data_IF_350946198697
#
_entry.id   IF_350946198697
#
_cell.length_a   1.000
_cell.length_b   1.000
_cell.length_c   1.000
_cell.angle_alpha   90.00
_cell.angle_beta   90.00
_cell.angle_gamma   90.00
#
_symmetry.space_group_name_H-M   'P 1'
#
loop_
_entity.id
_entity.type
_entity.pdbx_description
1 polymer ?
#
# COMPACT_ATOMS: atom_id res chain seq x y z
N UNK A 1 -14.71 6.06 22.60
CA UNK A 1 -13.31 6.13 21.52
C UNK A 1 -12.40 5.44 21.94
N UNK A 2 -12.24 4.09 22.82
CA UNK A 2 -11.47 3.05 23.50
C UNK A 2 -11.34 1.95 22.14
N UNK A 3 -12.29 1.65 21.18
CA UNK A 3 -12.15 0.91 20.19
C UNK A 3 -10.88 0.81 19.44
N UNK A 4 -10.82 2.27 18.76
CA UNK A 4 -10.03 2.84 17.55
C UNK A 4 -8.48 2.46 18.00
N UNK A 5 -8.02 2.66 19.44
CA UNK A 5 -6.57 2.40 19.89
C UNK A 5 -6.46 0.96 19.92
N UNK A 6 -7.24 -0.15 19.92
CA UNK A 6 -6.68 -1.17 20.39
C UNK A 6 -7.12 -1.91 18.86
N UNK A 7 -7.27 -1.79 17.93
CA UNK A 7 -7.49 -1.67 16.43
C UNK A 7 -5.85 -1.30 15.59
N UNK A 8 -5.31 -0.03 15.89
CA UNK A 8 -4.31 0.59 15.69
C UNK A 8 -3.32 -0.44 16.22
N UNK A 9 -3.21 -0.56 17.67
CA UNK A 9 -2.26 -2.18 18.24
C UNK A 9 -1.92 -2.79 17.41
N UNK A 10 -3.44 -3.52 16.96
CA UNK A 10 -3.47 -4.48 16.27
C UNK A 10 -2.70 -4.72 14.77
N UNK A 11 -3.15 -3.81 14.62
CA UNK A 11 -2.42 -3.37 13.04
C UNK A 11 -0.46 -3.16 13.46
N UNK A 12 -0.40 -2.05 13.78
CA UNK A 12 1.21 -2.08 14.25
C UNK A 12 2.16 -3.44 14.56
N UNK A 13 1.76 -3.93 15.40
CA UNK A 13 2.13 -5.58 16.34
C UNK A 13 2.18 -6.17 14.32
N UNK A 14 1.26 -5.88 13.92
CA UNK A 14 0.84 -7.47 12.63
C UNK A 14 1.92 -6.41 11.80
N UNK A 15 2.10 -5.47 11.57
CA UNK A 15 3.04 -4.60 10.75
C UNK A 15 4.71 -4.77 11.26
N UNK A 16 5.07 -5.21 12.67
CA UNK A 16 6.63 -5.08 12.78
C UNK A 16 6.28 -6.90 12.85
N UNK A 17 5.73 -7.84 12.67
CA UNK A 17 5.82 -9.28 12.83
C UNK A 17 5.93 -9.50 11.35
N UNK A 18 5.47 -8.41 10.48
CA UNK A 18 5.60 -8.51 9.05
C UNK A 18 6.89 -8.75 8.09
N UNK A 19 7.82 -7.77 8.56
CA UNK A 19 9.21 -8.78 8.24
C UNK A 19 9.40 -9.39 8.07
N UNK A 20 8.49 -11.06 9.17
CA UNK A 20 9.29 -11.99 9.04
C UNK A 20 8.35 -12.77 8.11
N UNK A 21 7.22 -12.80 7.21
CA UNK A 21 6.75 -13.18 6.69
C UNK A 21 6.87 -14.20 5.55
N UNK A 22 7.28 -15.10 5.25
CA UNK A 22 8.03 -15.42 3.99
C UNK A 22 7.01 -15.92 2.54
N UNK A 23 6.02 -15.45 2.74
CA UNK A 23 5.67 -15.36 1.13
C UNK A 23 4.44 -14.54 1.26
N UNK A 24 4.58 -13.28 0.47
CA UNK A 24 3.01 -12.79 0.39
C UNK A 24 2.03 -12.95 -0.28
N UNK A 25 1.28 -13.29 -0.49
CA UNK A 25 -0.06 -13.44 -1.28
C UNK A 25 0.28 -12.84 -2.63
N UNK A 26 0.15 -13.30 -3.38
CA UNK A 26 -0.26 -12.99 -5.10
C UNK A 26 -1.52 -12.28 -4.99
N UNK A 27 -1.46 -10.91 -5.23
CA UNK A 27 -2.67 -10.35 -5.77
C UNK A 27 -2.45 -9.99 -7.34
N UNK A 28 -3.86 -9.82 -7.88
CA UNK A 28 -4.01 -9.66 -9.11
C UNK A 28 -3.89 -8.03 -9.00
N UNK A 29 -2.64 -7.71 -10.78
CA UNK A 29 -2.37 -6.51 -10.57
C UNK A 29 -3.15 -6.33 -12.73
N UNK A 30 -3.64 -5.13 -12.86
CA UNK A 30 -3.63 -4.73 -14.12
C UNK A 30 -2.64 -4.21 -14.93
N UNK A 31 -3.10 -4.26 -15.99
CA UNK A 31 -2.15 -3.82 -17.28
C UNK A 31 -0.84 -3.03 -17.05
N UNK A 32 -1.92 -1.96 -16.77
CA UNK A 32 -1.10 0.05 -16.47
C UNK A 32 -0.16 -0.24 -15.42
N UNK A 33 -1.03 -1.28 -14.04
CA UNK A 33 0.00 -1.21 -13.31
C UNK A 33 1.26 -2.20 -13.45
N UNK A 34 1.18 -3.40 -14.43
CA UNK A 34 2.67 -3.62 -14.98
C UNK A 34 3.55 -3.15 -15.49
N UNK A 35 2.87 -2.27 -16.62
CA UNK A 35 3.41 -1.20 -17.45
C UNK A 35 4.33 -0.14 -16.39
N UNK A 36 3.87 0.66 -15.75
CA UNK A 36 3.95 1.18 -15.09
C UNK A 36 5.40 0.70 -13.57
N UNK A 37 5.02 -0.37 -12.99
CA UNK A 37 6.45 -1.25 -12.49
C UNK A 37 7.53 -1.71 -13.48
N UNK A 38 7.56 -1.82 -14.89
CA UNK A 38 8.47 -2.36 -15.85
C UNK A 38 8.73 -0.78 -16.27
N UNK A 39 8.54 0.45 -16.37
CA UNK A 39 8.54 1.76 -15.95
C UNK A 39 9.81 1.84 -15.14
N UNK A 40 9.34 1.35 -13.70
CA UNK A 40 9.93 2.32 -12.32
C UNK A 40 11.05 1.26 -12.76
N UNK A 41 11.35 -0.34 -12.83
CA UNK A 41 12.66 -0.95 -12.97
C UNK A 41 13.28 -0.62 -14.27
N UNK A 42 12.86 -0.11 -14.93
CA UNK A 42 13.81 0.33 -16.09
C UNK A 42 14.52 2.10 -15.92
N UNK A 43 14.25 2.51 -15.38
CA UNK A 43 14.43 3.98 -14.38
C UNK A 43 15.33 3.55 -13.22
N UNK A 44 14.95 2.98 -12.75
CA UNK A 44 15.94 2.16 -11.51
C UNK A 44 17.59 1.62 -11.84
N UNK A 45 17.65 0.81 -13.41
CA UNK A 45 18.41 0.72 -13.21
C UNK A 45 19.11 1.79 -14.32
N UNK A 46 18.77 2.72 -15.33
CA UNK A 46 19.52 3.37 -16.45
C UNK A 46 20.03 4.32 -15.16
N UNK A 47 19.04 4.81 -14.01
CA UNK A 47 19.54 5.47 -12.63
C UNK A 47 21.56 4.64 -12.43
N UNK A 48 20.79 3.91 -11.90
CA UNK A 48 22.17 3.58 -11.80
C UNK A 48 23.28 3.55 -12.85
N UNK A 49 23.33 2.70 -13.83
CA UNK A 49 24.03 2.55 -14.96
C UNK A 49 24.66 4.12 -15.31
N UNK A 50 23.59 5.30 -15.33
CA UNK A 50 24.70 6.43 -15.62
C UNK A 50 25.38 6.74 -13.74
N UNK A 51 25.31 6.69 -12.89
CA UNK A 51 25.69 6.69 -11.68
C UNK A 51 27.67 5.96 -11.98
N UNK A 52 26.98 4.87 -12.49
CA UNK A 52 28.46 4.02 -13.08
C UNK A 52 29.32 4.34 -13.91
N UNK A 53 28.96 5.33 -14.39
CA UNK A 53 29.86 6.28 -15.59
C UNK A 53 28.98 6.38 -16.76
N UNK A 54 28.36 5.44 -17.39
CA UNK A 54 27.46 4.99 -18.38
C UNK A 54 26.92 6.57 -18.96
N UNK A 55 27.11 6.72 -20.34
CA UNK A 55 26.95 8.15 -20.64
C UNK A 55 25.09 7.87 -21.30
N UNK A 56 24.59 9.09 -20.91
CA UNK A 56 23.53 9.66 -20.68
C UNK A 56 22.54 8.85 -21.31
N UNK A 57 22.61 9.84 -23.01
CA UNK A 57 21.72 9.39 -23.91
C UNK A 57 21.86 7.98 -24.54
N UNK A 58 22.90 7.38 -23.97
CA UNK A 58 22.86 6.15 -24.85
C UNK A 58 22.05 5.00 -23.77
N UNK A 59 21.87 5.32 -22.75
CA UNK A 59 21.33 4.85 -21.56
C UNK A 59 19.63 4.73 -21.64
N UNK A 60 19.81 6.56 -22.02
CA UNK A 60 18.40 6.52 -22.14
C UNK A 60 17.35 5.47 -23.47
N UNK A 61 18.15 5.52 -24.46
CA UNK A 61 18.04 5.06 -25.91
C UNK A 61 18.01 3.28 -25.17
N UNK A 62 19.03 2.36 -24.60
CA UNK A 62 19.05 1.42 -24.40
C UNK A 62 17.51 1.07 -23.72
N UNK A 63 17.24 1.68 -22.19
CA UNK A 63 16.22 1.71 -21.71
C UNK A 63 14.72 2.25 -22.06
N UNK A 64 14.73 2.21 -23.51
CA UNK A 64 13.63 3.45 -23.75
C UNK A 64 12.46 4.31 -23.05
N UNK A 65 13.72 5.10 -22.53
CA UNK A 65 13.22 6.01 -21.98
C UNK A 65 13.53 7.17 -22.65
N UNK A 66 12.50 8.40 -21.85
CA UNK A 66 12.79 9.96 -22.19
C UNK A 66 14.12 10.41 -21.65
N UNK A 67 14.73 11.01 -22.32
CA UNK A 67 15.85 11.68 -21.90
C UNK A 67 15.91 12.85 -21.39
N UNK A 68 15.45 13.78 -21.36
CA UNK A 68 15.26 14.46 -20.26
C UNK A 68 14.62 14.59 -19.29
N UNK A 69 13.44 13.28 -18.89
CA UNK A 69 13.36 12.72 -17.68
C UNK A 69 14.08 12.32 -17.18
N UNK A 70 15.42 11.33 -17.59
CA UNK A 70 16.29 10.50 -17.42
C UNK A 70 17.05 11.83 -16.68
N UNK A 71 17.12 12.59 -17.28
CA UNK A 71 18.38 13.64 -16.76
C UNK A 71 18.10 14.40 -15.64
N UNK A 72 16.78 14.65 -15.61
CA UNK A 72 16.05 14.98 -14.42
C UNK A 72 15.89 14.30 -13.46
N UNK A 73 15.50 12.98 -12.81
CA UNK A 73 15.86 11.70 -12.26
C UNK A 73 17.65 11.78 -11.66
N UNK A 74 18.18 11.45 -12.47
CA UNK A 74 19.90 11.46 -12.40
C UNK A 74 19.91 12.68 -11.81
N UNK A 75 19.54 13.59 -11.82
CA UNK A 75 19.93 15.44 -11.39
C UNK A 75 19.65 15.50 -9.91
N UNK A 76 17.94 15.21 -9.77
CA UNK A 76 17.49 14.53 -8.62
C UNK A 76 18.07 14.04 -7.35
N UNK A 77 18.33 12.85 -7.92
CA UNK A 77 18.88 11.40 -7.03
C UNK A 77 20.27 12.20 -6.52
N UNK A 78 21.38 12.88 -7.40
CA UNK A 78 22.34 13.42 -7.21
C UNK A 78 22.43 14.32 -5.77
N UNK A 79 21.17 15.17 -6.43
CA UNK A 79 20.53 16.07 -4.95
C UNK A 79 20.11 15.75 -3.78
N UNK A 80 19.76 14.65 -3.87
CA UNK A 80 18.58 13.92 -2.59
C UNK A 80 19.53 13.66 -1.90
N UNK A 81 20.73 13.44 -1.53
CA UNK A 81 21.66 12.43 -0.79
C UNK A 81 21.32 11.13 -0.21
N UNK A 82 20.20 10.78 -1.18
CA UNK A 82 19.65 9.32 -0.39
C UNK A 82 20.72 8.44 -1.08
N UNK A 83 20.72 7.07 -0.16
CA UNK A 83 21.97 6.12 -0.60
C UNK A 83 21.41 4.98 -1.97
N UNK A 84 20.59 4.66 -2.12
CA UNK A 84 19.44 4.46 -2.96
C UNK A 84 18.72 5.19 -3.91
N UNK A 85 18.49 4.92 -5.38
CA UNK A 85 17.55 5.56 -6.28
C UNK A 85 15.96 4.76 -5.80
N UNK A 86 15.14 5.50 -5.66
CA UNK A 86 13.52 4.64 -6.10
C UNK A 86 12.78 5.70 -6.83
N UNK A 87 12.24 5.08 -8.18
CA UNK A 87 11.91 5.97 -8.76
C UNK A 87 10.06 5.53 -8.69
N UNK A 88 9.52 7.00 -7.69
CA UNK A 88 8.41 7.39 -6.80
C UNK A 88 7.28 8.24 -7.80
N UNK A 89 8.04 9.02 -8.95
CA UNK A 89 6.99 9.46 -9.64
C UNK A 89 6.95 11.17 -9.05
N UNK A 90 5.88 11.60 -9.61
CA UNK A 90 5.61 13.13 -9.24
C UNK A 90 4.55 12.91 -7.83
N UNK A 91 5.54 13.02 -6.72
CA UNK A 91 4.92 13.74 -5.32
C UNK A 91 3.84 12.90 -4.40
N UNK A 92 4.32 11.55 -5.06
CA UNK A 92 3.55 10.23 -4.09
C UNK A 92 4.36 10.01 -2.68
N UNK A 93 3.53 9.85 -1.87
CA UNK A 93 4.53 9.75 -0.28
C UNK A 93 4.42 8.08 -0.37
N UNK A 94 4.27 7.49 -1.04
CA UNK A 94 4.81 6.04 -1.82
C UNK A 94 4.86 5.75 -3.03
N UNK A 95 6.13 4.92 -3.24
CA UNK A 95 6.36 4.36 -4.50
C UNK A 95 4.83 3.23 -4.62
N UNK A 96 4.75 3.11 -6.27
CA UNK A 96 3.67 2.14 -6.39
C UNK A 96 4.33 0.77 -5.78
N UNK A 97 5.66 0.35 -6.02
CA UNK A 97 5.59 -0.88 -5.54
C UNK A 97 5.47 -0.79 -3.53
N UNK A 98 5.59 0.18 -3.19
CA UNK A 98 5.13 0.50 -1.71
C UNK A 98 3.47 -0.19 -1.41
N UNK A 99 3.22 0.94 -2.27
CA UNK A 99 1.36 1.07 -2.38
C UNK A 99 0.90 -0.59 -2.28
N UNK A 100 1.45 -1.03 -3.62
CA UNK A 100 0.73 -2.55 -3.86
C UNK A 100 1.42 -3.63 -2.57
N UNK A 101 2.93 -3.59 -1.92
CA UNK A 101 2.86 -4.03 -0.59
C UNK A 101 1.87 -3.78 0.16
N UNK A 102 1.56 -2.47 0.52
CA UNK A 102 0.18 -2.66 1.34
C UNK A 102 -0.69 -3.57 0.90
N UNK A 103 -1.04 -3.40 0.07
CA UNK A 103 -1.89 -4.71 -0.34
C UNK A 103 -2.02 -6.23 -0.23
N UNK A 104 -0.62 -6.37 -1.06
CA UNK A 104 0.31 -7.78 -0.65
C UNK A 104 -0.01 -8.04 0.81
N UNK A 105 0.24 -7.14 1.99
CA UNK A 105 0.16 -6.96 3.57
C UNK A 105 -1.04 -7.62 3.81
N UNK A 106 -2.28 -6.83 3.56
CA UNK A 106 -3.72 -6.56 3.70
C UNK A 106 -4.24 -7.99 3.62
N UNK A 107 -3.59 -8.65 2.21
CA UNK A 107 -4.40 -10.01 1.81
C UNK A 107 -3.32 -11.26 1.99
N UNK A 108 -2.65 -11.03 3.27
CA UNK A 108 -1.86 -12.10 4.04
C UNK A 108 -2.88 -12.03 5.59
N UNK A 109 -3.43 -11.00 5.94
CA UNK A 109 -4.30 -11.02 6.97
C UNK A 109 -4.83 -12.33 7.48
N UNK A 110 -4.64 -13.44 8.34
CA UNK A 110 -5.43 -14.73 8.84
C UNK A 110 -6.95 -14.19 8.58
N UNK A 111 -7.46 -15.57 8.13
CA UNK A 111 -8.50 -15.51 8.45
C UNK A 111 -9.68 -15.48 9.74
N UNK A 112 -8.60 -15.88 10.46
CA UNK A 112 -9.67 -15.15 11.72
C UNK A 112 -10.12 -13.61 11.56
N UNK A 113 -9.74 -13.17 10.99
CA UNK A 113 -10.05 -11.68 10.77
C UNK A 113 -10.63 -11.24 9.46
N UNK A 114 -11.42 -10.51 9.55
CA UNK A 114 -12.46 -10.50 8.13
C UNK A 114 -11.89 -9.76 7.17
N UNK A 115 -11.39 -10.35 6.13
CA UNK A 115 -10.81 -10.44 4.67
C UNK A 115 -11.56 -9.17 3.43
N UNK A 116 -12.76 -8.92 4.18
CA UNK A 116 -13.60 -8.05 2.74
C UNK A 116 -13.06 -6.49 2.57
N UNK A 117 -13.52 -6.37 1.34
CA UNK A 117 -13.11 -5.04 1.21
C UNK A 117 -13.11 -3.99 2.25
N UNK A 118 -13.99 -3.85 2.87
CA UNK A 118 -14.53 -2.78 3.67
C UNK A 118 -13.77 -2.98 4.79
N UNK A 119 -13.28 -3.65 5.45
CA UNK A 119 -12.53 -4.59 6.69
C UNK A 119 -11.03 -4.18 5.76
N UNK A 120 -10.64 -4.22 4.88
CA UNK A 120 -9.17 -3.96 4.03
C UNK A 120 -9.26 -2.61 4.43
N UNK A 121 -9.82 -1.99 4.13
CA UNK A 121 -9.84 -0.43 3.64
C UNK A 121 -10.04 0.15 4.64
N UNK A 122 -10.78 -0.12 5.77
CA UNK A 122 -10.74 0.40 7.03
C UNK A 122 -9.16 -0.08 7.54
N UNK A 123 -8.58 -1.09 7.63
CA UNK A 123 -7.12 -1.17 7.98
C UNK A 123 -5.85 -0.32 7.68
N UNK A 124 -6.08 -0.07 5.57
CA UNK A 124 -5.36 0.06 4.81
C UNK A 124 -4.63 1.34 6.13
N UNK A 125 -5.18 2.65 5.88
CA UNK A 125 -4.65 3.81 6.77
C UNK A 125 -3.90 3.95 7.81
N UNK A 126 -4.35 2.72 8.69
CA UNK A 126 -3.24 2.57 9.76
C UNK A 126 -1.73 2.10 9.14
N UNK A 127 -1.98 1.10 8.23
CA UNK A 127 -0.77 0.42 8.22
C UNK A 127 0.01 1.33 6.81
N UNK A 128 -0.71 2.20 6.23
CA UNK A 128 0.12 3.14 5.25
C UNK A 128 0.82 3.95 6.22
N UNK A 129 0.40 4.83 7.60
CA UNK A 129 1.03 5.78 8.19
C UNK A 129 1.89 4.69 9.16
N UNK A 130 1.99 4.02 9.61
CA UNK A 130 2.91 3.24 10.04
C UNK A 130 4.38 2.34 9.17
N UNK A 131 3.91 2.70 7.94
CA UNK A 131 4.82 2.28 7.23
C UNK A 131 5.97 3.60 6.53
N UNK A 132 4.77 4.46 6.49
CA UNK A 132 5.75 5.54 6.34
C UNK A 132 6.56 6.14 6.97
N UNK A 133 6.34 5.84 8.64
CA UNK A 133 6.62 6.65 9.65
C UNK A 133 7.99 5.64 9.83
N UNK A 134 8.37 4.29 9.63
CA UNK A 134 9.20 3.23 9.92
C UNK A 134 9.80 3.58 8.69
N UNK A 135 9.73 4.13 7.57
CA UNK A 135 10.45 4.03 6.19
C UNK A 135 10.88 5.42 6.39
N UNK A 136 10.91 6.27 7.19
CA UNK A 136 10.97 7.78 7.13
C UNK A 136 10.27 8.72 5.95
N UNK A 137 9.55 8.23 5.68
CA UNK A 137 8.56 8.95 4.37
C UNK A 137 8.34 10.77 4.87
N UNK A 138 8.20 11.27 4.16
CA UNK A 138 7.50 12.48 4.35
C UNK A 138 6.10 12.53 4.14
N UNK A 139 5.12 13.12 5.40
CA UNK A 139 3.68 12.91 4.95
C UNK A 139 3.23 13.74 5.69
N UNK A 140 1.51 14.30 5.29
CA UNK A 140 1.22 15.74 5.94
C UNK A 140 1.10 14.94 7.70
N UNK A 141 1.19 16.47 8.41
CA UNK A 141 1.40 16.41 9.86
C UNK A 141 -0.22 15.50 10.41
N UNK A 142 -1.65 15.88 9.95
CA UNK A 142 -2.73 15.12 10.45
C UNK A 142 -2.47 13.80 10.26
N UNK A 143 -1.84 12.83 9.58
CA UNK A 143 -1.76 11.57 9.87
C UNK A 143 -1.19 11.22 11.64
N UNK A 144 -0.34 11.95 11.58
CA UNK A 144 0.60 11.72 13.26
C UNK A 144 -0.76 11.98 14.09
N UNK A 145 -1.65 12.86 14.15
CA UNK A 145 -3.03 13.45 15.04
C UNK A 145 -3.78 12.11 14.95
N UNK A 146 -3.86 11.60 13.97
CA UNK A 146 -4.38 10.71 13.79
C UNK A 146 -4.22 9.16 13.75
N UNK A 147 -2.90 9.30 13.83
CA UNK A 147 -2.15 7.80 13.60
C UNK A 147 -2.42 6.85 12.55
N UNK A 148 -3.22 7.50 11.35
CA UNK A 148 -3.66 7.15 9.81
C UNK A 148 -3.21 7.80 8.74
N UNK A 149 -3.32 7.14 7.77
CA UNK A 149 -3.40 8.36 6.31
C UNK A 149 -4.59 9.04 6.41
N UNK A 150 -5.12 10.43 6.17
CA UNK A 150 -5.76 11.29 5.54
C UNK A 150 -6.73 10.16 4.61
N UNK A 151 -7.91 11.05 4.86
CA UNK A 151 -9.15 10.74 3.28
C UNK A 151 -8.96 10.78 2.26
N UNK A 152 -8.34 12.18 2.20
CA UNK A 152 -7.58 12.40 0.29
C UNK A 152 -6.65 10.84 -0.23
N UNK A 153 -6.11 10.76 0.75
CA UNK A 153 -4.84 9.89 0.77
C UNK A 153 -5.57 8.74 -0.04
N UNK A 154 -6.35 8.09 1.03
CA UNK A 154 -6.89 6.92 0.97
C UNK A 154 -8.30 6.63 -0.31
N UNK A 155 -8.77 8.34 -0.76
CA UNK A 155 -9.41 7.96 -1.68
C UNK A 155 -8.74 7.90 -3.23
N UNK A 156 -7.43 8.55 -2.86
CA UNK A 156 -7.17 8.17 -4.18
C UNK A 156 -6.51 7.05 -4.56
N UNK A 157 -6.01 6.23 -3.05
CA UNK A 157 -5.61 4.99 -3.66
C UNK A 157 -6.70 3.72 -3.77
N UNK A 158 -7.92 4.29 -3.28
CA UNK A 158 -9.23 3.32 -3.94
C UNK A 158 -9.05 3.44 -5.31
N UNK A 159 -9.50 4.84 -5.80
CA UNK A 159 -9.59 5.29 -7.34
C UNK A 159 -8.58 4.42 -7.92
N UNK A 160 -6.69 4.32 -7.70
CA UNK A 160 -6.06 3.96 -8.41
C UNK A 160 -5.97 2.74 -8.26
N UNK A 161 -6.00 1.70 -7.32
CA UNK A 161 -5.96 0.25 -7.13
C UNK A 161 -7.53 -0.33 -7.27
N UNK A 162 -8.20 0.03 -7.76
CA UNK A 162 -9.63 -0.08 -7.45
C UNK A 162 -9.82 -2.06 -8.06
N UNK A 163 -9.10 -1.97 -9.30
CA UNK A 163 -9.30 -3.03 -9.87
C UNK A 163 -8.70 -4.51 -8.86
N UNK A 164 -7.46 -3.98 -8.54
CA UNK A 164 -6.31 -4.57 -7.34
C UNK A 164 -7.19 -5.39 -6.03
N UNK A 165 -8.12 -4.57 -5.44
CA UNK A 165 -8.55 -4.24 -4.57
C UNK A 165 -10.28 -5.06 -4.64
N UNK A 166 -11.30 -5.02 -5.96
CA UNK A 166 -11.87 -5.68 -6.28
C UNK A 166 -12.04 -7.24 -6.38
N UNK A 167 -10.31 -7.45 -7.10
CA UNK A 167 -9.82 -8.63 -7.34
C UNK A 167 -8.95 -9.52 -6.34
N UNK A 168 -8.65 -9.02 -4.81
CA UNK A 168 -8.08 -9.61 -3.91
C UNK A 168 -8.63 -9.76 -3.08
N UNK A 169 -9.65 -8.95 -2.82
CA UNK A 169 -10.81 -9.10 -1.68
C UNK A 169 -12.23 -9.56 -1.76
N UNK A 170 -12.77 -10.15 -0.94
CA UNK A 170 -14.32 -10.49 -0.63
C UNK A 170 -15.05 -9.03 -1.09
N UNK A 171 -16.03 -8.90 -1.61
CA UNK A 171 -17.27 -8.08 -1.39
C UNK A 171 -17.93 -8.12 -0.32
N UNK A 172 -18.20 -9.87 -0.11
CA UNK A 172 -19.11 -9.85 1.12
C UNK A 172 -18.65 -9.72 2.85
N UNK A 173 -18.72 -9.29 3.72
CA UNK A 173 -18.18 -8.88 5.12
C UNK A 173 -18.64 -10.44 5.80
N UNK A 174 -18.06 -11.04 7.00
CA UNK A 174 -18.22 -12.15 7.28
C UNK A 174 -19.11 -11.78 8.78
N UNK A 175 -18.25 -10.05 9.28
CA UNK A 175 -19.09 -9.65 10.47
C UNK A 175 -20.32 -9.38 10.43
N UNK A 176 -21.08 -8.97 9.76
CA UNK A 176 -22.07 -9.12 9.42
C UNK A 176 -23.29 -10.46 10.05
N UNK A 177 -22.53 -11.38 9.63
CA UNK A 177 -23.11 -12.43 9.26
C UNK A 177 -23.57 -13.34 11.14
N UNK A 178 -22.47 -12.94 11.98
CA UNK A 178 -22.26 -13.80 13.23
C UNK A 178 -23.49 -12.12 14.29
N UNK A 179 -24.63 -11.10 13.74
CA UNK A 179 -25.79 -11.74 15.02
C UNK A 179 -26.85 -12.70 14.56
N UNK A 180 -26.66 -13.05 15.84
CA UNK A 180 -27.85 -13.92 15.86
C UNK A 180 -29.06 -13.11 16.25
N UNK A 181 -29.99 -12.78 15.56
CA UNK A 181 -30.91 -11.97 15.93
C UNK A 181 -31.62 -13.02 17.21
N UNK A 182 -31.21 -13.06 18.40
CA UNK A 182 -32.35 -13.58 19.33
C UNK A 182 -33.57 -12.75 19.65
N UNK A 183 -34.78 -13.10 18.95
CA UNK A 183 -36.02 -13.20 19.81
C UNK A 183 -36.73 -14.36 19.84
N UNK A 184 -36.46 -15.08 20.74
CA UNK A 184 -37.03 -16.66 21.72
C UNK A 184 -38.53 -15.48 21.83
N UNK A 185 -39.69 -16.24 20.55
CA UNK A 185 -41.03 -15.96 21.34
C UNK A 185 -41.14 -16.97 22.26
N UNK A 186 -40.99 -16.90 23.58
CA UNK A 186 -41.91 -17.23 24.79
C UNK A 186 -42.75 -18.52 24.70
N UNK A 187 -42.48 -19.53 25.61
CA UNK A 187 -42.87 -19.78 26.97
C UNK A 187 -44.49 -19.47 27.09
N UNK A 188 -45.14 -20.42 27.56
CA UNK A 188 -46.37 -20.20 28.58
C UNK A 188 -47.62 -20.41 28.07
N UNK A 189 -48.35 -21.51 27.78
CA UNK A 189 -50.04 -21.77 27.83
C UNK A 189 -50.17 -23.26 28.57
N UNK A 190 -49.79 -23.26 29.60
CA UNK A 190 -50.15 -24.14 30.73
C UNK A 190 -51.70 -23.42 31.36
N UNK A 191 -52.77 -23.76 30.74
CA UNK A 191 -53.84 -23.81 31.71
C UNK A 191 -54.94 -24.64 31.10
#
# INVERSE_FOLDING_TARGET
MYASRKRSRAVAKMYDEWNNVPTFKKIKVKKETKEYLGLTQRFEEAVNNVLDGAEEELVAKNYELDFETLCDEVRHFKNSKAKNYEYNGTGRIFSFKEELLLLKILATIPQAHCTCQTCTLGRLPYLAYHMARKKNKIYPREWDVNQRAGKGWLINFEIEYDYEILNSFPAVCKLTQNNPSEVNEKTEQKT
#
